data_IF_301014969735
#
_entry.id   IF_301014969735
#
_cell.length_a   1.000
_cell.length_b   1.000
_cell.length_c   1.000
_cell.angle_alpha   90.00
_cell.angle_beta   90.00
_cell.angle_gamma   90.00
#
_symmetry.space_group_name_H-M   'P 1'
#
loop_
_entity.id
_entity.type
_entity.pdbx_description
1 polymer ?
#
# COMPACT_ATOMS: atom_id res chain seq x y z
N UNK A 1 -12.41 -10.34 -5.91
CA UNK A 1 -11.72 -11.09 -4.45
C UNK A 1 -12.35 -10.99 -3.34
N UNK A 2 -12.29 -11.47 -2.13
CA UNK A 2 -13.10 -11.30 -0.83
C UNK A 2 -12.15 -10.40 -0.13
N UNK A 3 -12.40 -9.83 1.08
CA UNK A 3 -11.88 -9.45 1.71
C UNK A 3 -10.44 -10.26 2.54
N UNK A 4 -11.39 -11.21 3.22
CA UNK A 4 -10.31 -12.12 3.50
C UNK A 4 -9.35 -12.78 2.97
N UNK A 5 -9.88 -13.11 1.80
CA UNK A 5 -8.97 -13.90 0.92
C UNK A 5 -7.53 -12.40 0.51
N UNK A 6 -8.09 -11.69 0.26
CA UNK A 6 -6.98 -10.17 0.41
C UNK A 6 -6.43 -10.25 1.34
N UNK A 7 -6.62 -10.09 2.45
CA UNK A 7 -5.81 -9.88 4.07
C UNK A 7 -4.72 -10.91 4.27
N UNK A 8 -5.63 -12.51 4.14
CA UNK A 8 -4.63 -13.56 4.30
C UNK A 8 -3.36 -13.04 3.11
N UNK A 9 -3.66 -12.91 2.21
CA UNK A 9 -2.32 -12.60 0.77
C UNK A 9 -1.80 -11.75 1.63
N UNK A 10 -1.89 -10.29 1.75
CA UNK A 10 -1.49 -9.39 2.35
C UNK A 10 -0.46 -10.16 3.77
N UNK A 11 -0.93 -10.98 4.90
CA UNK A 11 -0.14 -11.32 5.95
C UNK A 11 1.12 -12.42 5.69
N UNK A 12 0.40 -13.17 4.79
CA UNK A 12 1.26 -13.97 3.95
C UNK A 12 2.20 -13.41 3.52
N UNK A 13 2.60 -12.66 2.92
CA UNK A 13 3.49 -11.57 2.54
C UNK A 13 4.51 -10.91 3.61
N UNK A 14 3.90 -10.35 4.51
CA UNK A 14 4.63 -10.00 5.28
C UNK A 14 5.53 -11.03 6.41
N UNK A 15 4.43 -12.08 7.08
CA UNK A 15 5.40 -13.44 7.55
C UNK A 15 6.18 -13.52 6.93
N UNK A 16 6.33 -13.84 5.31
CA UNK A 16 7.71 -14.69 4.94
C UNK A 16 8.85 -13.51 4.79
N UNK A 17 8.34 -12.67 4.95
CA UNK A 17 9.51 -11.48 4.85
C UNK A 17 9.74 -11.48 5.98
N UNK A 18 8.95 -10.90 7.03
CA UNK A 18 9.66 -10.79 8.56
C UNK A 18 10.06 -11.39 9.20
N UNK A 19 9.96 -13.13 8.92
CA UNK A 19 10.55 -14.21 9.35
C UNK A 19 11.94 -14.16 8.96
N UNK A 20 11.97 -14.74 7.27
CA UNK A 20 13.26 -14.35 6.41
C UNK A 20 14.00 -13.39 7.67
N UNK A 21 13.98 -12.28 7.60
CA UNK A 21 14.56 -10.84 7.75
C UNK A 21 15.33 -10.82 9.42
N UNK A 22 14.03 -11.29 10.27
CA UNK A 22 14.54 -10.92 11.88
C UNK A 22 14.74 -12.66 12.62
N UNK A 23 14.98 -13.39 11.90
CA UNK A 23 14.56 -14.96 11.83
C UNK A 23 13.27 -15.69 12.82
N UNK A 24 13.29 -16.45 12.96
CA UNK A 24 12.05 -17.24 13.59
C UNK A 24 11.50 -17.05 14.81
N UNK A 25 12.20 -16.95 15.55
CA UNK A 25 11.86 -16.64 16.85
C UNK A 25 11.24 -14.85 17.32
N UNK A 26 12.08 -13.88 16.38
CA UNK A 26 11.66 -12.65 16.83
C UNK A 26 10.59 -12.37 15.82
N UNK A 27 10.40 -12.80 14.76
CA UNK A 27 9.52 -12.47 13.30
C UNK A 27 8.53 -13.69 13.65
N UNK A 28 8.17 -14.54 14.35
CA UNK A 28 7.03 -14.95 14.85
C UNK A 28 6.58 -14.18 15.78
N UNK A 29 7.21 -13.62 16.97
CA UNK A 29 6.65 -12.47 18.07
C UNK A 29 6.60 -11.08 17.25
N UNK A 30 7.02 -10.14 16.42
CA UNK A 30 6.46 -9.64 15.86
C UNK A 30 5.22 -9.72 14.63
N UNK A 31 5.29 -10.89 14.47
CA UNK A 31 3.59 -10.74 13.16
C UNK A 31 2.78 -11.31 14.25
N UNK A 32 2.71 -11.97 15.33
CA UNK A 32 1.94 -12.28 16.14
C UNK A 32 1.24 -11.12 16.84
N UNK A 33 2.10 -10.37 17.60
CA UNK A 33 1.43 -8.96 17.84
C UNK A 33 1.25 -7.81 17.17
N UNK A 34 1.77 -8.10 15.78
CA UNK A 34 1.04 -7.31 14.80
C UNK A 34 -0.70 -7.26 14.06
N UNK A 35 -0.79 -8.90 14.03
CA UNK A 35 -2.55 -8.90 14.05
C UNK A 35 -3.21 -8.63 15.26
N UNK A 36 -2.65 -8.91 16.16
CA UNK A 36 -3.48 -8.01 17.71
C UNK A 36 -3.56 -6.71 17.71
N UNK A 37 -2.74 -6.07 16.98
CA UNK A 37 -2.59 -4.25 16.58
C UNK A 37 -3.25 -4.12 15.94
N UNK A 38 -3.44 -4.70 14.65
CA UNK A 38 -4.31 -4.55 13.79
C UNK A 38 -5.79 -4.75 13.67
N UNK A 39 -5.74 -5.90 14.89
CA UNK A 39 -7.38 -5.87 15.17
C UNK A 39 -7.84 -4.48 15.90
N UNK A 40 -6.98 -4.24 16.69
CA UNK A 40 -7.28 -3.36 18.01
C UNK A 40 -7.33 -1.62 16.97
N UNK A 41 -7.12 -1.28 16.06
CA UNK A 41 -6.99 -0.36 15.40
C UNK A 41 -7.85 -0.57 14.50
N UNK A 42 -8.59 -2.20 14.02
CA UNK A 42 -9.80 -2.12 13.35
C UNK A 42 -10.57 -1.69 14.37
N UNK A 43 -10.92 -1.97 15.28
CA UNK A 43 -12.10 -2.00 16.71
C UNK A 43 -12.27 -0.53 16.77
N UNK A 44 -11.01 0.14 17.04
CA UNK A 44 -10.80 1.51 17.67
C UNK A 44 -11.44 2.51 16.40
N UNK A 45 -11.40 2.25 15.34
CA UNK A 45 -11.73 2.70 14.01
C UNK A 45 -13.20 3.29 13.71
N UNK A 46 -13.11 4.95 14.12
CA UNK A 46 -14.66 5.57 13.52
C UNK A 46 -15.31 5.09 12.07
N UNK A 47 -14.14 4.91 11.51
CA UNK A 47 -14.90 4.61 9.89
C UNK A 47 -16.01 3.97 9.32
N UNK A 48 -16.95 4.64 9.15
CA UNK A 48 -17.94 3.82 8.91
C UNK A 48 -18.57 3.17 7.29
N UNK A 49 -17.83 3.55 6.35
CA UNK A 49 -17.75 3.02 5.32
C UNK A 49 -17.27 1.63 4.97
N UNK A 50 -18.25 0.83 4.44
CA UNK A 50 -17.88 -1.03 4.55
C UNK A 50 -16.87 -1.23 3.56
N UNK A 51 -16.38 -0.68 2.71
CA UNK A 51 -15.45 -0.21 1.29
C UNK A 51 -13.89 -0.20 2.09
N UNK A 52 -14.43 1.05 2.35
CA UNK A 52 -13.06 1.52 3.35
C UNK A 52 -12.72 1.23 4.12
N UNK A 53 -13.28 0.53 5.07
CA UNK A 53 -13.32 -0.27 6.01
C UNK A 53 -12.55 -1.92 6.32
N UNK A 54 -12.68 -2.11 4.98
CA UNK A 54 -12.45 -3.58 3.95
C UNK A 54 -11.25 -3.27 3.63
N UNK A 55 -10.57 -2.42 2.95
CA UNK A 55 -9.52 -1.78 2.62
C UNK A 55 -8.50 -1.61 3.56
N UNK A 56 -8.75 -1.37 5.14
CA UNK A 56 -8.04 -0.69 6.25
C UNK A 56 -7.71 -2.36 6.32
N UNK A 57 -8.46 -3.31 6.73
CA UNK A 57 -8.41 -4.46 7.37
C UNK A 57 -7.66 -5.00 6.65
N UNK A 58 -7.84 -5.28 5.37
CA UNK A 58 -7.30 -6.17 4.09
C UNK A 58 -5.74 -5.31 3.60
N UNK A 59 -5.46 -4.23 3.71
CA UNK A 59 -4.49 -3.34 3.07
C UNK A 59 -3.34 -2.47 3.74
N UNK A 60 -4.33 -1.99 4.49
CA UNK A 60 -3.73 -0.81 5.48
C UNK A 60 -3.07 -1.07 6.95
N UNK A 61 -4.14 -1.78 7.46
CA UNK A 61 -3.84 -1.88 8.63
C UNK A 61 -2.70 -2.97 9.25
N UNK A 62 -2.73 -4.12 8.41
CA UNK A 62 -1.64 -4.85 8.24
C UNK A 62 0.27 -4.56 8.53
N UNK A 63 0.14 -3.50 7.83
CA UNK A 63 1.60 -2.47 7.21
C UNK A 63 1.89 -1.66 8.43
N UNK A 64 1.05 -0.95 8.94
CA UNK A 64 0.92 -0.01 10.16
C UNK A 64 0.72 -0.62 11.21
N UNK A 65 0.05 -1.96 11.64
CA UNK A 65 0.53 -2.23 12.82
C UNK A 65 2.29 -3.04 12.87
N UNK A 66 2.61 -3.75 11.63
CA UNK A 66 3.83 -4.21 11.81
C UNK A 66 4.91 -2.54 12.10
N UNK A 67 4.63 -2.02 11.26
CA UNK A 67 5.08 -0.53 11.43
C UNK A 67 5.61 -0.38 13.30
N UNK A 68 4.48 -0.02 13.67
CA UNK A 68 4.07 0.32 14.64
C UNK A 68 4.69 -1.04 15.77
N UNK A 69 4.75 -1.91 15.49
CA UNK A 69 5.44 -3.36 16.45
C UNK A 69 6.72 -2.48 16.53
N UNK A 70 7.27 -3.07 15.11
CA UNK A 70 8.56 -2.84 15.15
C UNK A 70 9.37 -1.57 15.93
N UNK A 71 8.69 -0.24 15.73
CA UNK A 71 9.01 0.94 16.69
C UNK A 71 8.67 0.31 18.04
N UNK A 72 8.09 -0.03 18.60
CA UNK A 72 7.80 -0.30 19.62
C UNK A 72 8.42 -1.34 20.53
N UNK A 73 9.21 -2.50 19.39
CA UNK A 73 10.11 -3.24 20.32
C UNK A 73 11.46 -2.65 19.73
N UNK A 74 11.41 -1.48 19.59
CA UNK A 74 12.89 -0.38 19.41
C UNK A 74 13.94 -1.52 18.16
N UNK A 75 12.96 -1.70 17.20
CA UNK A 75 13.81 -2.26 15.63
C UNK A 75 13.76 -1.28 14.26
N UNK A 76 14.58 -1.18 13.81
CA UNK A 76 14.81 -0.44 12.91
C UNK A 76 13.47 0.03 11.63
N UNK A 77 12.01 0.12 12.31
CA UNK A 77 11.36 0.57 11.22
C UNK A 77 10.94 0.70 10.35
N UNK A 78 11.68 1.70 9.77
CA UNK A 78 11.59 2.53 8.78
C UNK A 78 12.64 1.56 7.43
N UNK A 79 13.65 1.32 8.21
CA UNK A 79 15.13 0.51 7.24
C UNK A 79 14.01 -0.93 6.78
N UNK A 80 13.69 -1.71 7.53
CA UNK A 80 12.77 -2.29 7.78
C UNK A 80 11.64 -2.95 6.74
N UNK A 81 11.07 -1.26 6.72
CA UNK A 81 9.53 -1.31 5.67
C UNK A 81 9.96 -0.87 4.38
N UNK A 82 10.71 -0.27 4.67
CA UNK A 82 11.73 0.34 3.11
C UNK A 82 12.37 -1.07 2.40
N UNK A 83 13.18 -1.77 3.48
CA UNK A 83 13.38 -3.19 2.77
C UNK A 83 11.91 -4.20 2.30
N UNK A 84 10.80 -4.42 2.85
CA UNK A 84 10.40 -5.31 2.47
C UNK A 84 9.43 -4.06 1.72
N UNK A 85 9.32 -3.08 1.50
CA UNK A 85 8.30 -2.13 -0.19
C UNK A 85 9.79 -2.50 -1.65
N UNK A 86 10.88 -2.38 -0.85
CA UNK A 86 11.72 -2.66 -2.27
C UNK A 86 11.63 -3.87 -2.74
N UNK A 87 11.70 -4.97 -1.46
CA UNK A 87 12.11 -6.31 -2.12
C UNK A 87 10.69 -7.80 -1.88
N UNK A 88 9.40 -7.03 -1.69
CA UNK A 88 8.51 -7.68 -2.11
C UNK A 88 7.05 -6.98 -2.44
N UNK A 89 6.96 -5.47 -2.30
CA UNK A 89 5.55 -5.10 -2.80
C UNK A 89 5.85 -4.48 -3.89
N UNK A 90 7.16 -3.80 -3.86
CA UNK A 90 6.93 -3.15 -5.31
C UNK A 90 7.47 -3.88 -6.15
N UNK A 91 8.08 -4.67 -6.72
CA UNK A 91 8.09 -5.88 -7.63
C UNK A 91 6.91 -6.44 -7.90
N UNK A 92 6.04 -7.50 -6.65
CA UNK A 92 4.88 -8.02 -6.86
C UNK A 92 4.05 -6.78 -7.71
N UNK A 93 4.05 -5.54 -7.48
CA UNK A 93 3.11 -4.62 -7.97
C UNK A 93 4.06 -4.35 -9.31
N UNK A 94 4.95 -4.01 -9.30
CA UNK A 94 5.69 -3.69 -10.80
C UNK A 94 5.45 -5.17 -11.88
N UNK A 95 5.36 -6.04 -11.44
CA UNK A 95 5.11 -7.50 -12.37
C UNK A 95 3.61 -7.42 -12.57
N UNK A 96 2.72 -6.96 -11.96
CA UNK A 96 1.29 -6.89 -12.99
C UNK A 96 0.78 -6.11 -13.86
N UNK A 97 1.79 -4.92 -13.91
CA UNK A 97 1.59 -3.66 -14.70
C UNK A 97 3.10 -4.41 -15.98
N UNK A 98 4.25 -4.33 -15.89
CA UNK A 98 4.81 -4.32 -16.40
C UNK A 98 4.09 -5.53 -18.12
N UNK A 99 3.57 -6.74 -17.17
CA UNK A 99 3.13 -7.71 -17.68
C UNK A 99 1.95 -7.41 -18.88
N UNK A 100 1.18 -6.33 -18.59
CA UNK A 100 0.13 -5.30 -19.49
C UNK A 100 1.07 -4.98 -20.80
N UNK A 101 2.00 -4.21 -20.52
CA UNK A 101 2.73 -3.51 -22.01
C UNK A 101 2.87 -3.83 -23.10
N UNK A 102 2.42 -4.73 -23.38
CA UNK A 102 2.28 -5.62 -24.72
C UNK A 102 1.34 -5.44 -25.32
N UNK A 103 -0.11 -4.99 -24.60
CA UNK A 103 -1.07 -4.54 -25.05
C UNK A 103 -1.13 -3.18 -25.97
N UNK A 104 -1.65 -3.49 -27.61
CA UNK A 104 -1.41 -1.82 -28.07
C UNK A 104 -1.88 -0.86 -27.54
N UNK A 105 -1.66 0.25 -27.31
CA UNK A 105 -2.04 1.58 -26.87
C UNK A 105 -2.45 1.39 -25.25
N UNK A 106 -1.09 0.72 -24.70
CA UNK A 106 -1.02 0.67 -22.92
C UNK A 106 -0.92 1.98 -22.22
N UNK A 107 -0.79 3.03 -23.17
CA UNK A 107 -1.11 4.17 -22.15
C UNK A 107 -2.39 4.97 -21.93
N UNK A 108 -3.12 4.37 -22.66
CA UNK A 108 -4.00 5.34 -23.22
C UNK A 108 -5.27 3.39 -22.37
N UNK A 109 -5.12 2.63 -22.47
CA UNK A 109 -5.62 1.39 -21.81
C UNK A 109 -5.41 1.51 -20.24
N UNK A 110 -4.25 2.54 -20.04
CA UNK A 110 -3.09 2.28 -18.48
C UNK A 110 -4.21 3.82 -17.67
N UNK A 111 -4.39 4.79 -18.73
CA UNK A 111 -5.01 6.08 -18.15
C UNK A 111 -6.47 5.59 -18.08
N UNK A 112 -7.23 5.03 -18.53
CA UNK A 112 -8.51 4.58 -18.46
C UNK A 112 -8.83 3.80 -17.18
N UNK A 113 -7.97 3.03 -17.40
CA UNK A 113 -7.96 2.00 -15.79
C UNK A 113 -7.75 2.65 -14.50
N UNK A 114 -6.80 3.68 -14.51
CA UNK A 114 -6.23 4.75 -13.63
C UNK A 114 -7.36 5.51 -13.05
N UNK A 115 -7.82 6.00 -14.02
CA UNK A 115 -8.99 7.23 -13.66
C UNK A 115 -10.30 6.29 -13.42
N UNK A 116 -10.86 4.93 -14.09
CA UNK A 116 -11.82 4.18 -13.91
C UNK A 116 -11.88 3.79 -12.35
N UNK A 117 -10.72 3.53 -11.83
CA UNK A 117 -10.12 3.02 -10.29
C UNK A 117 -10.31 4.14 -9.37
N UNK A 118 -9.44 5.70 -9.45
CA UNK A 118 -9.37 6.12 -8.76
C UNK A 118 -11.05 6.86 -8.33
N UNK A 119 -11.94 7.29 -9.14
CA UNK A 119 -12.84 7.54 -9.65
C UNK A 119 -14.14 6.65 -8.47
N UNK A 120 -13.91 5.58 -8.65
CA UNK A 120 -14.58 4.47 -7.97
C UNK A 120 -14.78 4.08 -6.82
N UNK A 121 -13.48 4.28 -6.30
CA UNK A 121 -13.02 4.58 -4.93
C UNK A 121 -13.17 5.49 -4.03
N UNK A 122 -13.60 5.51 -2.63
CA UNK A 122 -14.34 5.60 -2.21
C UNK A 122 -12.80 6.42 -1.30
N UNK A 123 -11.43 5.75 -1.12
CA UNK A 123 -10.52 5.64 -0.69
C UNK A 123 -9.64 6.72 -0.76
N UNK A 124 -9.87 7.83 -1.71
CA UNK A 124 -9.64 8.88 -1.96
C UNK A 124 -10.68 10.16 -2.57
N UNK A 125 -10.49 11.54 -2.30
CA UNK A 125 -10.68 12.28 -2.45
C UNK A 125 -10.01 13.08 -3.73
N UNK A 126 -10.13 12.99 -5.37
CA UNK A 126 -9.04 13.46 -6.04
C UNK A 126 -10.20 14.12 -7.47
N UNK A 127 -8.95 14.49 -7.80
CA UNK A 127 -9.06 15.50 -8.72
C UNK A 127 -8.11 15.01 -10.09
N UNK A 128 -8.27 14.30 -11.59
CA UNK A 128 -8.20 13.58 -12.16
C UNK A 128 -8.10 14.88 -14.04
N UNK A 129 -6.96 15.14 -14.27
CA UNK A 129 -6.78 15.77 -15.61
C UNK A 129 -5.91 14.89 -16.30
N UNK A 130 -6.38 15.01 -17.80
CA UNK A 130 -6.42 14.70 -19.24
C UNK A 130 -5.37 15.38 -20.01
N UNK A 131 -4.82 14.95 -20.36
CA UNK A 131 -4.03 15.33 -22.26
C UNK A 131 -4.02 14.29 -22.61
N UNK A 132 -3.57 14.55 -24.06
CA UNK A 132 -3.26 13.23 -25.25
C UNK A 132 -2.33 12.29 -24.84
N UNK A 133 -0.86 12.80 -24.08
CA UNK A 133 -0.13 11.61 -23.72
C UNK A 133 0.67 12.00 -22.39
N UNK A 134 -0.33 12.91 -21.50
CA UNK A 134 -0.05 12.92 -19.78
C UNK A 134 -1.75 12.33 -19.72
N UNK A 135 -1.39 12.26 -17.67
CA UNK A 135 -2.81 12.62 -17.38
C UNK A 135 -2.12 13.23 -15.36
N UNK A 136 -2.55 13.92 -14.82
CA UNK A 136 -2.41 14.56 -13.59
C UNK A 136 -3.40 13.64 -12.65
N UNK A 137 -3.05 13.08 -11.12
CA UNK A 137 -3.70 12.83 -10.11
C UNK A 137 -3.66 13.07 -9.40
N UNK A 138 -4.30 14.45 -8.97
CA UNK A 138 -4.62 15.30 -7.18
C UNK A 138 -5.46 14.35 -5.92
N UNK A 139 -4.58 14.13 -5.33
CA UNK A 139 -5.01 13.61 -4.22
C UNK A 139 -5.26 14.47 -3.03
N UNK A 140 -6.24 14.61 -2.98
CA UNK A 140 -7.04 16.21 -1.23
C UNK A 140 -6.94 15.39 -0.63
N UNK A 141 -7.75 14.36 -0.29
CA UNK A 141 -7.97 13.10 0.76
C UNK A 141 -7.17 11.55 0.46
N UNK A 142 -6.58 11.42 0.86
CA UNK A 142 -6.19 9.49 1.34
C UNK A 142 -6.36 8.95 2.74
N UNK A 143 -7.03 7.96 2.15
CA UNK A 143 -7.61 6.75 3.46
C UNK A 143 -6.12 6.07 4.03
N UNK A 144 -5.16 5.86 3.54
CA UNK A 144 -4.14 5.10 3.91
C UNK A 144 -3.25 6.93 4.49
N UNK A 145 -2.79 7.39 4.59
CA UNK A 145 -2.44 8.85 5.18
C UNK A 145 -3.63 8.94 6.33
N UNK A 146 -4.76 9.19 6.13
CA UNK A 146 -5.49 9.15 7.89
C UNK A 146 -5.60 8.00 8.11
N UNK A 147 -5.56 7.01 7.77
CA UNK A 147 -5.78 5.87 8.70
C UNK A 147 -3.83 5.73 9.37
N UNK A 148 -2.91 5.77 8.34
CA UNK A 148 -1.40 6.26 9.75
C UNK A 148 -2.34 7.08 10.95
N UNK A 149 -2.01 8.59 10.23
CA UNK A 149 -2.75 9.63 10.96
C UNK A 149 -3.28 8.92 12.66
N UNK A 150 -4.37 8.37 12.11
CA UNK A 150 -4.95 7.65 13.39
C UNK A 150 -4.53 7.01 14.18
N UNK A 151 -3.68 6.31 13.31
CA UNK A 151 -3.10 5.02 14.29
C UNK A 151 -1.79 5.52 15.18
N UNK A 152 -1.60 6.51 14.89
CA UNK A 152 -0.46 7.72 15.57
C UNK A 152 0.97 7.30 14.66
N UNK A 153 1.12 7.25 13.40
CA UNK A 153 2.21 7.20 12.83
C UNK A 153 2.19 7.55 11.38
N UNK A 154 1.94 8.55 10.84
CA UNK A 154 1.44 9.44 9.92
C UNK A 154 2.71 9.09 8.77
N UNK A 155 4.03 9.27 9.60
CA UNK A 155 4.89 8.94 8.42
C UNK A 155 5.53 7.56 7.87
N UNK A 156 4.41 6.73 8.32
CA UNK A 156 4.35 5.37 7.82
C UNK A 156 3.50 5.27 6.05
N UNK A 157 2.90 6.13 5.90
CA UNK A 157 2.40 6.56 5.05
C UNK A 157 3.09 6.30 3.54
N UNK A 158 4.04 7.16 4.10
CA UNK A 158 5.59 7.05 2.65
C UNK A 158 5.54 5.94 2.18
N UNK A 159 5.85 4.52 2.51
CA UNK A 159 6.02 3.58 2.18
C UNK A 159 4.78 3.11 1.40
N UNK A 160 3.41 3.17 1.93
CA UNK A 160 2.76 3.07 0.37
C UNK A 160 2.91 3.95 -0.84
N UNK A 161 3.28 5.24 -0.69
CA UNK A 161 3.53 5.99 -1.55
C UNK A 161 4.91 5.47 -2.64
N UNK A 162 5.84 4.94 -1.98
CA UNK A 162 7.13 4.38 -2.23
C UNK A 162 6.96 3.71 -3.39
N UNK A 163 6.12 2.58 -2.81
CA UNK A 163 5.55 1.52 -3.66
C UNK A 163 5.37 1.64 -5.23
N UNK A 164 4.83 2.89 -5.36
CA UNK A 164 4.09 3.11 -6.65
C UNK A 164 5.83 3.27 -7.74
N UNK A 165 6.30 4.21 -6.96
CA UNK A 165 8.20 4.39 -7.75
C UNK A 165 8.65 2.54 -8.31
N UNK A 166 8.53 2.16 -7.18
CA UNK A 166 8.55 0.65 -7.52
C UNK A 166 7.84 -0.02 -8.65
N UNK A 167 6.67 0.55 -8.78
CA UNK A 167 5.52 -0.36 -9.59
C UNK A 167 5.37 0.40 -10.86
N UNK A 168 5.84 1.51 -11.01
CA UNK A 168 5.99 2.01 -12.16
C UNK A 168 7.36 2.67 -12.70
N UNK A 169 8.24 2.63 -12.19
CA UNK A 169 9.68 3.69 -12.55
C UNK A 169 10.41 3.13 -13.71
N UNK A 170 9.97 1.33 -13.55
CA UNK A 170 10.84 0.56 -14.61
C UNK A 170 9.31 0.17 -15.95
N UNK A 171 8.81 0.56 -15.68
CA UNK A 171 7.95 0.94 -17.01
C UNK A 171 8.20 1.36 -18.24
N UNK A 172 8.03 0.79 -19.53
CA UNK A 172 8.76 1.15 -21.05
C UNK A 172 7.90 2.22 -21.71
N UNK A 173 6.98 2.30 -21.34
CA UNK A 173 5.73 3.13 -22.22
C UNK A 173 5.30 4.10 -20.79
N UNK A 174 5.77 4.18 -19.84
CA UNK A 174 4.94 5.60 -18.67
C UNK A 174 6.02 5.61 -18.27
N UNK A 175 6.01 6.97 -17.99
CA UNK A 175 6.99 7.54 -17.03
C UNK A 175 5.94 8.33 -16.01
N UNK A 176 6.54 8.07 -15.16
CA UNK A 176 6.02 8.73 -13.68
C UNK A 176 6.69 9.89 -13.12
N UNK A 177 6.54 11.39 -12.63
CA UNK A 177 6.56 11.97 -12.30
C UNK A 177 5.67 12.29 -11.05
N UNK A 178 6.12 13.05 -9.91
CA UNK A 178 5.72 12.57 -8.46
C UNK A 178 5.83 14.31 -7.98
N UNK A 179 5.12 15.03 -7.22
CA UNK A 179 5.01 16.25 -6.55
C UNK A 179 4.00 15.78 -5.52
N UNK A 180 5.50 16.48 -3.97
CA UNK A 180 4.78 16.65 -2.90
C UNK A 180 3.89 18.16 -2.88
N UNK A 181 2.89 18.43 -2.65
CA UNK A 181 2.67 19.64 -2.12
C UNK A 181 2.20 19.82 -0.54
#
# INVERSE_FOLDING_TARGET
>A
MSVQKKEKATWEMLDRFFLRVLGEKEGTAVMAESREQAASFLASSQETSPSRRALMQSTILPRVAVYTVLKRRGLDAEKLMEKYVREVQGPASHDRYAGLEWVPRFFSVFRWAFRKTTSSSDAWVSTFEEQPEEFDLTIHQCLWHDTCAACGCPEACRFFCECDNYAFGDLKKVEIGRAHV
#
